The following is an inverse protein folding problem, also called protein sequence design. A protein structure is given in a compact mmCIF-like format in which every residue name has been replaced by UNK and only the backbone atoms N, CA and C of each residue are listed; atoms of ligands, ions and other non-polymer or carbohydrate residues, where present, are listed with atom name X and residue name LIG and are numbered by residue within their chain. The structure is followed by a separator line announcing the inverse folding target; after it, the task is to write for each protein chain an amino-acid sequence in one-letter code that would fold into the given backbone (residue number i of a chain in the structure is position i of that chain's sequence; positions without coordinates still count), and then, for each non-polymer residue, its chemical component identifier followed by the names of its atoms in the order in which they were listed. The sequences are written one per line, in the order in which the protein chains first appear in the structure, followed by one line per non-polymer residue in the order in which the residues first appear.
data_IF_156706579669
#
_entry.id   IF_156706579669
#
_cell.length_a   1.000
_cell.length_b   1.000
_cell.length_c   1.000
_cell.angle_alpha   90.00
_cell.angle_beta   90.00
_cell.angle_gamma   90.00
#
_symmetry.space_group_name_H-M   'P 1'
#
loop_
_entity.id
_entity.type
_entity.pdbx_description
1 polymer ?
#
# COMPACT_ATOMS: atom_id res chain seq x y z
N UNK A 1 -5.66 46.38 10.34
CA UNK A 1 -6.72 45.16 11.08
C UNK A 1 -5.47 43.74 9.89
N UNK A 2 -4.44 43.54 11.03
CA UNK A 2 -3.95 42.18 10.29
C UNK A 2 -4.52 40.82 10.84
N UNK A 3 -4.55 40.20 9.60
CA UNK A 3 -4.91 38.80 9.61
C UNK A 3 -3.67 37.75 10.43
N UNK A 4 -4.39 37.33 11.71
CA UNK A 4 -2.93 36.47 12.70
C UNK A 4 -3.12 34.90 11.69
N UNK A 5 -2.21 34.87 10.51
CA UNK A 5 -2.21 33.88 9.96
C UNK A 5 -1.51 32.76 10.78
N UNK A 6 -2.29 31.44 11.19
CA UNK A 6 -1.23 30.25 12.23
C UNK A 6 -0.32 29.56 10.82
N UNK A 7 1.31 29.75 11.15
CA UNK A 7 2.55 29.54 10.44
C UNK A 7 2.32 27.65 10.41
N UNK A 8 2.23 27.12 11.68
CA UNK A 8 1.49 26.08 12.09
C UNK A 8 0.96 25.07 11.07
N UNK A 9 -0.31 25.64 10.93
CA UNK A 9 -1.33 25.41 10.03
C UNK A 9 -1.60 25.37 8.59
N UNK A 10 -0.47 26.42 8.29
CA UNK A 10 -0.49 25.93 6.86
C UNK A 10 0.66 25.61 6.24
N UNK A 11 1.76 24.92 6.91
CA UNK A 11 2.99 24.30 7.19
C UNK A 11 1.95 22.94 7.26
N UNK A 12 1.25 22.64 7.91
CA UNK A 12 0.67 20.86 8.02
C UNK A 12 -0.50 20.79 6.72
N UNK A 13 -0.73 21.56 6.24
CA UNK A 13 -1.81 21.87 4.86
C UNK A 13 -0.66 21.86 3.66
N UNK A 14 0.20 22.32 3.55
CA UNK A 14 1.43 22.18 2.64
C UNK A 14 2.00 20.79 2.45
N UNK A 15 2.22 20.27 3.57
CA UNK A 15 2.60 18.84 4.04
C UNK A 15 1.74 17.80 3.56
N UNK A 16 0.52 18.14 3.69
CA UNK A 16 -1.46 17.19 3.48
C UNK A 16 -0.83 17.44 1.66
N UNK A 17 -0.70 18.53 1.33
CA UNK A 17 -0.76 18.28 -0.24
C UNK A 17 0.55 17.85 -0.57
N UNK A 18 1.52 18.02 -0.39
CA UNK A 18 2.96 17.41 -0.87
C UNK A 18 2.60 15.77 -0.91
N UNK A 19 2.11 15.31 0.31
CA UNK A 19 1.64 13.85 0.45
C UNK A 19 0.79 13.42 -0.51
N UNK A 20 -0.33 13.87 -0.87
CA UNK A 20 -1.30 14.08 -2.05
C UNK A 20 -0.65 13.54 -3.40
N UNK A 21 -0.05 14.34 -3.72
CA UNK A 21 0.86 14.62 -5.05
C UNK A 21 1.02 13.39 -4.91
N UNK A 22 2.69 13.09 -4.27
CA UNK A 22 3.29 11.72 -3.97
C UNK A 22 2.60 10.68 -4.08
N UNK A 23 1.49 10.51 -3.98
CA UNK A 23 0.47 9.61 -3.52
C UNK A 23 -0.28 9.65 -5.17
N UNK A 24 -0.94 10.37 -5.59
CA UNK A 24 -1.03 10.69 -7.26
C UNK A 24 0.02 9.79 -8.00
N UNK A 25 1.37 10.48 -7.76
CA UNK A 25 2.26 9.68 -8.75
C UNK A 25 3.27 8.56 -8.16
N UNK A 26 2.69 8.02 -7.33
CA UNK A 26 2.99 6.38 -7.10
C UNK A 26 1.65 5.62 -7.45
N UNK A 27 0.74 6.11 -7.76
CA UNK A 27 -0.75 5.02 -8.25
C UNK A 27 -0.31 5.69 -9.88
N UNK A 28 0.67 6.28 -10.28
CA UNK A 28 0.77 6.33 -11.94
C UNK A 28 1.75 5.66 -11.94
N UNK A 29 2.93 5.85 -11.44
CA UNK A 29 4.10 5.04 -11.20
C UNK A 29 3.56 3.46 -11.48
N UNK A 30 3.60 3.19 -10.10
CA UNK A 30 3.08 1.73 -9.70
C UNK A 30 2.08 0.70 -10.03
N UNK A 31 0.68 1.44 -10.73
CA UNK A 31 -0.10 1.04 -11.10
C UNK A 31 -1.02 0.41 -10.10
N UNK A 32 -0.37 0.47 -9.26
CA UNK A 32 -0.99 0.03 -7.70
C UNK A 32 -0.55 0.69 -6.55
N UNK A 33 -1.64 1.10 -5.39
CA UNK A 33 -1.37 1.48 -4.13
C UNK A 33 -1.06 0.21 -3.29
N UNK A 34 -0.32 0.85 -2.12
CA UNK A 34 0.38 0.21 -0.69
C UNK A 34 -0.90 -1.15 -0.54
N UNK A 35 -2.02 -0.35 -0.34
CA UNK A 35 -3.58 -1.25 0.42
C UNK A 35 -3.60 -2.59 -0.48
N UNK A 36 -3.70 -2.06 -1.89
CA UNK A 36 -4.02 -3.52 -3.60
C UNK A 36 -2.83 -4.65 -3.18
N UNK A 37 -1.91 -3.71 -2.96
CA UNK A 37 -0.19 -4.72 -2.96
C UNK A 37 -0.73 -5.96 -1.81
N UNK A 38 -0.85 -5.23 -1.13
CA UNK A 38 -0.42 -6.22 0.64
C UNK A 38 -2.05 -6.98 0.38
N UNK A 39 -3.35 -6.51 -0.03
CA UNK A 39 -4.35 -7.18 -0.22
C UNK A 39 -3.43 -8.53 -1.04
N UNK A 40 -3.82 -8.26 -2.20
CA UNK A 40 -2.74 -9.49 -3.14
C UNK A 40 -2.45 -9.80 -2.63
N UNK A 41 -0.46 -9.12 -2.12
CA UNK A 41 0.38 -10.63 -1.21
C UNK A 41 -0.50 -11.26 -0.60
N UNK A 42 -1.46 -11.01 0.39
CA UNK A 42 -2.21 -11.63 1.64
C UNK A 42 -3.01 -13.04 0.52
N UNK A 43 -3.89 -12.53 -0.08
CA UNK A 43 -4.56 -13.64 -0.98
C UNK A 43 -3.59 -14.71 -1.43
N UNK A 44 -2.59 -14.07 -2.06
CA UNK A 44 -1.40 -15.37 -2.79
C UNK A 44 -0.46 -15.75 -1.51
N UNK A 45 -0.59 -15.70 -0.30
CA UNK A 45 -0.19 -16.12 0.89
C UNK A 45 -0.97 -17.15 1.25
N UNK A 46 -2.80 -16.84 1.40
CA UNK A 46 -3.59 -17.57 1.53
C UNK A 46 -3.83 -18.74 0.89
N UNK A 47 -3.47 -18.47 -0.77
CA UNK A 47 -3.92 -19.31 -1.68
C UNK A 47 -2.43 -20.47 -2.06
N UNK A 48 -1.33 -20.13 -1.45
CA UNK A 48 -0.33 -20.95 -1.47
C UNK A 48 -0.14 -21.75 -0.26
N UNK A 49 -0.56 -21.57 0.82
CA UNK A 49 -1.09 -22.39 1.92
C UNK A 49 -1.91 -23.35 1.64
N UNK A 50 -2.90 -22.99 0.99
CA UNK A 50 -4.11 -23.64 0.45
C UNK A 50 -4.08 -24.90 -0.13
N UNK A 51 -3.18 -24.33 -1.05
CA UNK A 51 -2.34 -25.56 -2.53
C UNK A 51 -1.27 -26.48 -1.45
N UNK A 52 -0.24 -25.91 -0.83
CA UNK A 52 0.68 -26.65 0.13
C UNK A 52 0.08 -27.89 1.22
N UNK A 53 -1.90 -27.25 1.49
CA UNK A 53 -2.03 -27.81 2.22
C UNK A 53 -3.37 -29.30 1.28
N UNK A 54 -3.11 -29.16 0.29
CA UNK A 54 -3.73 -30.14 -0.69
C UNK A 54 -2.64 -30.78 -1.19
N UNK A 55 -1.72 -30.25 -1.24
CA UNK A 55 -0.76 -31.27 -1.89
C UNK A 55 -0.47 -32.33 -1.23
N UNK A 56 -0.73 -33.50 -1.70
CA UNK A 56 -0.89 -34.37 -1.53
C UNK A 56 0.73 -35.31 -2.13
N UNK A 57 1.79 -35.18 -1.11
CA UNK A 57 2.93 -35.65 -1.26
C UNK A 57 3.25 -36.92 -2.03
N UNK A 58 3.35 -37.01 -3.40
CA UNK A 58 3.74 -38.41 -3.69
C UNK A 58 5.02 -39.44 -3.61
N UNK A 59 4.79 -40.37 -3.37
CA UNK A 59 6.38 -41.39 -2.64
C UNK A 59 7.34 -40.77 -3.33
N UNK A 60 8.57 -39.96 -3.43
CA UNK A 60 9.40 -39.31 -4.45
C UNK A 60 10.00 -38.19 -4.66
N UNK A 61 9.17 -37.55 -4.09
CA UNK A 61 9.47 -36.22 -4.29
C UNK A 61 10.74 -35.42 -2.20
N UNK A 62 11.49 -36.42 -2.24
CA UNK A 62 12.72 -35.83 -1.31
C UNK A 62 13.96 -35.37 -1.82
#
# INVERSE_FOLDING_TARGET
MGDLVNLRRARKDRARKEAETKAADNRVAFGRTRSERQETEAQRALDARRLDGHRLDKPGDE
#
